data_IF_206695742637
#
_entry.id   IF_206695742637
#
_cell.length_a   1.000
_cell.length_b   1.000
_cell.length_c   1.000
_cell.angle_alpha   90.00
_cell.angle_beta   90.00
_cell.angle_gamma   90.00
#
_symmetry.space_group_name_H-M   'P 1'
#
loop_
_entity.id
_entity.type
_entity.pdbx_description
1 polymer ?
#
# COMPACT_ATOMS: atom_id res chain seq x y z
N UNK A 1 -10.86 6.31 5.36
CA UNK A 1 -9.89 6.42 4.53
C UNK A 1 -8.82 7.00 3.77
N UNK A 2 -9.77 8.01 3.18
CA UNK A 2 -8.77 9.14 2.94
C UNK A 2 -7.74 10.10 3.21
N UNK A 3 -7.77 10.45 4.44
CA UNK A 3 -7.18 11.89 5.03
C UNK A 3 -5.44 10.87 5.52
N UNK A 4 -5.44 9.37 5.46
CA UNK A 4 -4.32 8.81 5.63
C UNK A 4 -3.46 8.79 4.48
N UNK A 5 -3.89 8.68 2.68
CA UNK A 5 -3.41 8.40 1.98
C UNK A 5 -2.95 9.57 1.44
N UNK A 6 -3.66 10.60 1.90
CA UNK A 6 -3.14 12.27 1.58
C UNK A 6 -2.32 12.83 2.20
N UNK A 7 -1.66 12.22 3.48
CA UNK A 7 -0.88 12.78 4.07
C UNK A 7 0.27 11.79 4.09
N UNK A 8 0.58 10.57 3.77
CA UNK A 8 1.62 9.76 2.62
C UNK A 8 2.01 10.47 1.72
N UNK A 9 0.89 10.70 0.69
CA UNK A 9 1.14 11.28 -0.32
C UNK A 9 1.89 12.54 -0.75
N UNK A 10 1.55 13.62 0.22
CA UNK A 10 2.22 14.87 0.62
C UNK A 10 3.51 14.59 0.60
N UNK A 11 3.89 13.93 1.57
CA UNK A 11 5.32 13.58 1.91
C UNK A 11 5.98 13.24 0.45
N UNK A 12 5.87 12.37 0.05
CA UNK A 12 6.29 11.51 -0.75
C UNK A 12 6.29 12.87 -2.01
N UNK A 13 5.36 13.36 -2.57
CA UNK A 13 5.63 14.62 -3.53
C UNK A 13 6.44 15.44 -2.95
N UNK A 14 6.83 16.01 -1.66
CA UNK A 14 7.66 16.81 -1.36
C UNK A 14 9.26 15.73 -1.58
N UNK A 15 9.77 15.08 -1.02
CA UNK A 15 10.64 14.52 -0.57
C UNK A 15 11.13 14.37 -2.39
N UNK A 16 10.40 14.09 -3.56
CA UNK A 16 10.44 13.48 -4.61
C UNK A 16 11.28 14.72 -5.59
N UNK A 17 11.12 16.23 -5.18
CA UNK A 17 11.64 17.09 -5.32
C UNK A 17 13.22 17.75 -4.90
N UNK A 18 13.87 16.72 -4.38
CA UNK A 18 14.65 17.04 -3.63
C UNK A 18 15.93 15.88 -3.53
N UNK A 19 14.86 14.53 -3.83
CA UNK A 19 15.97 12.90 -3.92
C UNK A 19 15.19 12.40 -4.94
N UNK A 20 16.29 11.28 -5.29
CA UNK A 20 15.50 10.31 -6.34
C UNK A 20 14.91 9.34 -5.75
N UNK A 21 13.44 8.98 -6.86
CA UNK A 21 11.81 8.39 -6.14
C UNK A 21 12.60 7.19 -5.26
N UNK A 22 12.94 6.54 -5.36
CA UNK A 22 13.39 5.32 -3.98
C UNK A 22 13.70 6.13 -2.89
N UNK A 23 14.84 6.89 -2.57
CA UNK A 23 15.21 7.91 -1.69
C UNK A 23 13.87 8.49 -0.84
N UNK A 24 13.57 8.81 -1.41
CA UNK A 24 11.93 10.03 -1.26
C UNK A 24 10.76 9.04 -0.78
N UNK A 25 10.68 7.41 -1.52
CA UNK A 25 9.91 6.69 -0.12
C UNK A 25 10.18 6.01 1.11
N UNK A 26 11.28 6.35 0.64
CA UNK A 26 12.17 5.58 2.01
C UNK A 26 12.09 6.55 3.18
N UNK A 27 12.62 8.09 2.87
CA UNK A 27 12.28 9.23 3.96
C UNK A 27 11.00 8.97 4.01
N UNK A 28 9.56 8.69 3.49
CA UNK A 28 8.15 9.02 3.79
C UNK A 28 8.22 7.85 4.36
N UNK A 29 8.35 6.56 4.69
CA UNK A 29 8.41 5.67 5.45
C UNK A 29 9.47 5.28 6.51
N UNK A 30 10.30 6.08 6.69
CA UNK A 30 11.42 6.01 8.10
C UNK A 30 11.08 6.18 9.58
N UNK A 31 10.17 7.11 9.47
CA UNK A 31 9.66 7.48 10.77
C UNK A 31 10.57 8.80 11.55
N UNK A 32 12.21 9.01 10.54
CA UNK A 32 12.81 10.16 11.00
C UNK A 32 12.27 11.29 10.61
N UNK A 33 11.97 11.27 9.47
CA UNK A 33 11.60 12.63 8.53
C UNK A 33 10.03 13.02 9.22
N UNK A 34 10.05 13.54 10.21
CA UNK A 34 8.32 14.02 10.46
C UNK A 34 8.18 15.38 9.49
N UNK A 35 7.53 15.45 8.56
CA UNK A 35 6.45 16.17 8.14
C UNK A 35 5.91 17.26 8.83
N UNK A 36 5.23 18.01 8.27
CA UNK A 36 4.42 19.84 9.38
C UNK A 36 3.21 19.20 9.75
N UNK A 37 2.45 18.06 9.66
CA UNK A 37 1.50 17.24 10.53
C UNK A 37 2.17 16.64 11.84
N UNK A 38 3.39 16.02 11.30
CA UNK A 38 3.95 15.48 12.55
C UNK A 38 4.78 16.39 13.51
N UNK A 39 5.01 17.84 12.96
CA UNK A 39 5.07 18.93 13.96
C UNK A 39 3.75 19.28 14.75
N UNK A 40 2.81 19.53 14.41
CA UNK A 40 1.56 19.95 14.86
C UNK A 40 1.08 19.07 15.72
N UNK A 41 1.36 17.71 15.47
CA UNK A 41 0.66 16.67 16.27
C UNK A 41 1.52 16.85 17.57
N UNK A 42 2.80 16.82 17.36
CA UNK A 42 4.02 16.82 18.39
C UNK A 42 3.85 17.66 19.64
N UNK A 43 3.35 19.28 18.67
CA UNK A 43 3.33 20.36 20.14
C UNK A 43 1.54 20.29 20.50
N UNK A 44 1.05 19.53 20.00
CA UNK A 44 0.07 19.49 20.80
C UNK A 44 -0.20 18.66 21.90
N UNK A 45 0.60 17.49 22.11
CA UNK A 45 1.06 16.26 22.79
C UNK A 45 1.83 16.98 23.69
N UNK A 46 2.63 17.65 23.35
CA UNK A 46 3.68 18.41 24.78
C UNK A 46 2.49 19.28 25.17
N UNK A 47 1.76 19.98 24.39
CA UNK A 47 1.10 21.22 25.18
C UNK A 47 -0.24 20.47 26.06
N UNK A 48 -0.13 19.60 26.11
CA UNK A 48 -0.88 18.46 26.92
C UNK A 48 -0.86 18.00 28.04
N UNK A 49 0.50 17.92 28.29
CA UNK A 49 1.37 17.36 29.01
C UNK A 49 2.21 18.20 30.17
N UNK A 50 1.83 19.69 29.99
CA UNK A 50 1.58 20.62 31.31
C UNK A 50 0.29 20.68 31.91
N UNK A 51 0.29 19.76 33.34
CA UNK A 51 -0.61 19.77 34.33
C UNK A 51 -1.30 21.15 34.29
N UNK A 52 -2.57 21.32 34.92
CA UNK A 52 -3.46 22.15 35.10
C UNK A 52 -3.92 23.09 33.51
N UNK A 53 -4.54 22.60 32.90
CA UNK A 53 -6.34 23.03 32.82
C UNK A 53 -7.32 21.75 32.83
N UNK A 54 -8.46 21.95 33.75
CA UNK A 54 -9.14 21.45 34.14
C UNK A 54 -10.24 21.64 32.80
N UNK A 55 -10.00 21.16 31.66
CA UNK A 55 -10.53 20.84 30.40
C UNK A 55 -11.92 20.62 31.62
N UNK A 56 -13.17 21.21 30.91
CA UNK A 56 -14.18 20.85 31.38
C UNK A 56 -14.97 19.22 30.15
N UNK A 57 -14.91 18.01 31.17
CA UNK A 57 -14.29 16.87 30.65
C UNK A 57 -16.23 16.80 29.99
N UNK A 58 -16.26 17.42 28.19
CA UNK A 58 -17.09 16.70 27.27
C UNK A 58 -17.44 15.44 27.61
N UNK A 59 -18.61 15.00 28.71
CA UNK A 59 -18.97 14.05 28.46
C UNK A 59 -19.47 13.35 26.91
N UNK A 60 -18.99 12.73 26.10
CA UNK A 60 -19.59 12.52 24.69
C UNK A 60 -19.69 10.96 24.70
N UNK A 61 -21.43 11.08 24.89
CA UNK A 61 -22.09 9.83 25.01
C UNK A 61 -22.00 9.08 23.75
N UNK A 62 -20.77 8.18 23.57
CA UNK A 62 -20.82 7.63 22.36
C UNK A 62 -22.14 7.03 22.63
N UNK A 63 -23.35 6.91 21.49
CA UNK A 63 -24.47 6.10 21.59
C UNK A 63 -23.51 4.71 20.61
N UNK A 64 -23.68 3.38 21.39
CA UNK A 64 -22.64 2.49 20.91
C UNK A 64 -24.18 1.65 20.36
N UNK A 65 -24.55 1.84 19.22
CA UNK A 65 -25.69 1.00 18.28
C UNK A 65 -24.99 -0.15 17.99
N UNK A 66 -25.40 -1.40 18.54
CA UNK A 66 -24.73 -2.88 18.14
C UNK A 66 -25.56 -2.86 16.60
N UNK A 67 -24.91 -2.50 15.42
CA UNK A 67 -25.23 -3.03 14.23
C UNK A 67 -24.68 -4.42 13.66
N UNK A 68 -25.65 -5.65 13.55
CA UNK A 68 -25.04 -6.48 13.03
C UNK A 68 -24.06 -5.91 11.72
N UNK A 69 -22.76 -6.65 12.13
CA UNK A 69 -22.21 -6.35 11.08
C UNK A 69 -21.62 -7.95 10.26
N UNK A 70 -22.22 -8.04 9.01
CA UNK A 70 -21.65 -9.58 8.59
C UNK A 70 -20.68 -9.59 7.60
N UNK A 71 -19.64 -10.55 8.54
CA UNK A 71 -18.35 -10.87 8.46
C UNK A 71 -18.76 -11.91 7.03
N UNK A 72 -17.95 -11.36 6.21
CA UNK A 72 -17.82 -12.18 4.96
C UNK A 72 -16.40 -13.63 5.54
N UNK A 73 -16.97 -14.49 4.56
CA UNK A 73 -16.08 -15.67 4.73
C UNK A 73 -14.65 -14.91 4.47
N UNK A 74 -13.64 -16.00 5.48
CA UNK A 74 -12.24 -15.58 4.73
C UNK A 74 -12.17 -16.39 3.20
N UNK A 75 -11.44 -16.29 2.38
CA UNK A 75 -11.13 -16.35 0.87
C UNK A 75 -10.66 -17.61 1.19
N UNK A 76 -11.44 -18.57 0.60
CA UNK A 76 -10.94 -19.95 0.17
C UNK A 76 -10.20 -19.92 -1.42
N UNK A 77 -9.23 -20.46 -1.33
CA UNK A 77 -8.26 -20.98 -2.35
C UNK A 77 -9.70 -21.51 -3.50
N UNK A 78 -9.53 -21.27 -4.66
CA UNK A 78 -10.18 -21.88 -5.96
C UNK A 78 -9.38 -22.74 -6.04
N UNK A 79 -9.61 -24.67 -5.87
CA UNK A 79 -8.90 -25.28 -6.30
C UNK A 79 -9.52 -25.77 -7.59
N UNK A 80 -8.14 -25.39 -8.90
CA UNK A 80 -8.23 -25.89 -10.14
C UNK A 80 -8.58 -26.99 -10.00
N UNK A 81 -9.54 -28.06 -10.97
CA UNK A 81 -8.97 -29.54 -11.10
C UNK A 81 -8.06 -29.68 -12.24
N UNK A 82 -6.84 -30.24 -11.90
CA UNK A 82 -5.49 -30.67 -12.44
C UNK A 82 -6.19 -30.94 -13.63
N UNK A 83 -5.92 -30.13 -14.57
CA UNK A 83 -6.35 -30.77 -16.00
C UNK A 83 -5.16 -31.85 -16.49
N UNK A 84 -5.21 -32.91 -16.50
CA UNK A 84 -4.16 -33.82 -17.17
C UNK A 84 -4.51 -33.51 -18.54
N UNK A 85 -3.83 -32.41 -19.20
CA UNK A 85 -3.92 -32.58 -20.60
C UNK A 85 -2.32 -33.75 -20.94
N UNK A 86 -2.90 -34.41 -21.91
CA UNK A 86 -2.13 -35.40 -22.76
C UNK A 86 -1.47 -35.06 -23.34
N UNK A 87 -0.43 -34.78 -22.79
CA UNK A 87 1.08 -34.47 -23.88
C UNK A 87 1.03 -35.29 -24.87
N UNK A 88 0.14 -34.31 -25.84
CA UNK A 88 1.04 -35.31 -27.32
C UNK A 88 2.04 -34.63 -27.36
N UNK A 89 3.16 -35.82 -27.26
CA UNK A 89 4.30 -35.58 -27.89
C UNK A 89 4.03 -35.34 -29.60
N UNK A 90 4.00 -33.83 -30.16
CA UNK A 90 4.03 -33.53 -31.62
C UNK A 90 5.35 -34.07 -31.88
N UNK A 91 5.71 -35.28 -32.72
CA UNK A 91 6.93 -35.96 -32.85
C UNK A 91 7.06 -34.94 -34.26
N UNK A 92 6.42 -33.85 -34.89
CA UNK A 92 6.99 -33.06 -35.85
C UNK A 92 8.23 -32.24 -35.54
N UNK A 93 9.52 -32.71 -36.41
CA UNK A 93 10.27 -31.58 -36.71
C UNK A 93 9.66 -30.43 -37.50
N UNK A 94 10.49 -29.39 -36.75
CA UNK A 94 9.80 -27.65 -37.67
C UNK A 94 10.09 -27.92 -38.94
N UNK A 95 9.55 -27.55 -40.40
CA UNK A 95 10.48 -27.37 -41.51
C UNK A 95 11.67 -26.49 -41.53
N UNK A 96 12.73 -27.40 -42.42
CA UNK A 96 13.73 -26.68 -42.47
C UNK A 96 13.66 -25.40 -43.29
N UNK A 97 15.03 -24.36 -42.85
CA UNK A 97 14.65 -23.17 -43.36
C UNK A 97 15.20 -22.96 -44.54
N UNK A 98 14.64 -22.23 -45.40
CA UNK A 98 14.79 -22.16 -46.38
C UNK A 98 16.63 -22.16 -47.35
N UNK A 99 16.94 -22.04 -48.25
CA UNK A 99 18.53 -21.94 -48.46
C UNK A 99 18.76 -20.68 -48.65
N UNK A 100 20.21 -20.33 -47.97
CA UNK A 100 20.28 -18.61 -47.80
C UNK A 100 21.10 -18.75 -49.08
N UNK A 101 20.64 -17.76 -50.17
CA UNK A 101 20.96 -17.08 -51.22
C UNK A 101 22.67 -16.50 -51.30
N UNK A 102 23.43 -17.28 -52.02
CA UNK A 102 24.76 -16.70 -52.06
C UNK A 102 25.06 -15.46 -52.88
N UNK A 103 25.72 -14.66 -51.93
CA UNK A 103 25.51 -12.91 -52.61
C UNK A 103 27.04 -13.28 -53.48
N UNK A 104 26.83 -13.27 -54.69
CA UNK A 104 27.91 -13.37 -55.22
C UNK A 104 28.51 -11.78 -55.90
#
# INVERSE_FOLDING_TARGET
MTLQSVAWTTMLIEYTKSAPVCQAILQTFDGAHPCSLCHIVNKGKASEKKPDVQSPTLKIDIICFARPIWLLPPFAPFEYAASVFPSSDIGYSPPVPPPRPQVS
#
